data_IF_594261908242
#
_entry.id   IF_594261908242
#
_cell.length_a   1.000
_cell.length_b   1.000
_cell.length_c   1.000
_cell.angle_alpha   90.00
_cell.angle_beta   90.00
_cell.angle_gamma   90.00
#
_symmetry.space_group_name_H-M   'P 1'
#
loop_
_entity.id
_entity.type
_entity.pdbx_description
1 polymer ?
#
# COMPACT_ATOMS: atom_id res chain seq x y z
N UNK A 1 28.91 -23.35 18.69
CA UNK A 1 29.75 -23.05 17.46
C UNK A 1 28.75 -23.55 16.41
N UNK A 2 28.01 -22.50 16.31
CA UNK A 2 26.34 -22.55 15.23
C UNK A 2 26.72 -23.48 13.84
N UNK A 3 26.25 -24.13 13.08
CA UNK A 3 26.65 -25.41 12.12
C UNK A 3 25.75 -23.93 11.34
N UNK A 4 26.59 -23.35 10.00
CA UNK A 4 26.00 -22.36 9.45
C UNK A 4 25.65 -23.07 8.20
N UNK A 5 24.00 -23.37 8.13
CA UNK A 5 23.68 -23.96 6.93
C UNK A 5 24.08 -23.03 5.60
N UNK A 6 24.62 -23.59 4.67
CA UNK A 6 25.02 -22.91 3.33
C UNK A 6 23.77 -22.38 2.86
N UNK A 7 23.36 -21.34 2.79
CA UNK A 7 22.33 -20.26 1.75
C UNK A 7 21.92 -21.44 0.41
N UNK A 8 20.78 -21.61 0.51
CA UNK A 8 20.36 -22.15 -0.48
C UNK A 8 20.11 -21.92 -1.99
N UNK A 9 20.16 -21.90 -3.05
CA UNK A 9 19.89 -21.50 -4.28
C UNK A 9 18.82 -20.21 -4.10
N UNK A 10 17.53 -20.37 -3.59
CA UNK A 10 16.39 -19.59 -3.65
C UNK A 10 16.62 -18.20 -2.48
N UNK A 11 17.25 -18.60 -1.40
CA UNK A 11 17.68 -17.11 -0.60
C UNK A 11 19.08 -16.76 -1.02
N UNK A 12 20.20 -17.33 -2.38
CA UNK A 12 20.69 -16.27 -2.83
C UNK A 12 19.83 -15.83 -4.19
N UNK A 13 18.83 -16.05 -4.58
CA UNK A 13 18.16 -15.21 -6.08
C UNK A 13 17.56 -14.64 -5.51
N UNK A 14 16.86 -14.73 -3.74
CA UNK A 14 16.25 -13.23 -3.04
C UNK A 14 16.91 -12.23 -2.51
N UNK A 15 18.34 -12.78 -2.45
CA UNK A 15 19.20 -11.59 -1.95
C UNK A 15 19.52 -10.44 -3.00
N UNK A 16 19.72 -11.32 -4.09
CA UNK A 16 20.15 -11.05 -5.47
C UNK A 16 19.37 -9.81 -6.12
N UNK A 17 18.03 -10.55 -5.89
CA UNK A 17 16.74 -9.57 -6.35
C UNK A 17 16.75 -8.36 -5.51
N UNK A 18 17.35 -8.43 -4.14
CA UNK A 18 16.84 -7.07 -2.93
C UNK A 18 18.64 -6.46 -3.15
N UNK A 19 19.20 -7.00 -3.56
CA UNK A 19 20.78 -6.08 -3.75
C UNK A 19 21.44 -5.70 -5.11
N UNK A 20 20.58 -6.24 -6.30
CA UNK A 20 20.88 -5.57 -7.91
C UNK A 20 20.22 -4.39 -7.89
N UNK A 21 20.51 -3.61 -8.84
CA UNK A 21 19.90 -2.36 -9.13
C UNK A 21 18.67 -2.69 -9.87
N UNK A 22 17.20 -2.57 -10.09
CA UNK A 22 16.01 -2.67 -10.76
C UNK A 22 15.75 -1.61 -11.90
N UNK A 23 15.37 -2.30 -13.35
CA UNK A 23 15.53 -3.79 -13.67
C UNK A 23 16.87 -4.43 -14.12
N UNK A 24 17.13 -5.72 -13.51
CA UNK A 24 17.90 -6.46 -13.49
C UNK A 24 18.17 -7.56 -14.67
N UNK A 25 19.50 -7.50 -14.94
CA UNK A 25 19.56 -8.86 -16.04
C UNK A 25 19.13 -10.11 -15.29
N UNK A 26 19.01 -11.45 -16.48
CA UNK A 26 19.31 -12.70 -16.31
C UNK A 26 20.80 -12.80 -15.76
N UNK A 27 21.53 -12.29 -16.38
CA UNK A 27 23.02 -12.61 -16.16
C UNK A 27 23.53 -12.03 -15.26
N UNK A 28 23.21 -10.59 -14.33
CA UNK A 28 23.56 -10.31 -13.25
C UNK A 28 22.96 -11.08 -12.28
N UNK A 29 21.74 -11.95 -12.21
CA UNK A 29 21.23 -12.41 -10.82
C UNK A 29 22.22 -13.76 -10.90
N UNK A 30 21.85 -14.43 -12.02
CA UNK A 30 23.15 -15.35 -11.92
C UNK A 30 24.09 -15.46 -11.91
N UNK A 31 25.62 -14.24 -12.61
CA UNK A 31 26.97 -14.04 -11.78
C UNK A 31 26.81 -14.14 -10.38
N UNK A 32 25.76 -13.04 -9.37
CA UNK A 32 25.42 -13.17 -8.07
C UNK A 32 25.45 -14.10 -7.49
N UNK A 33 24.81 -15.33 -7.95
CA UNK A 33 24.38 -16.47 -7.15
C UNK A 33 25.77 -17.53 -7.32
N UNK A 34 25.93 -17.45 -8.94
CA UNK A 34 27.27 -18.17 -9.47
C UNK A 34 28.11 -17.72 -8.14
N UNK A 35 28.63 -16.54 -8.03
CA UNK A 35 29.82 -16.09 -7.17
C UNK A 35 29.59 -16.43 -5.75
N UNK A 36 28.84 -16.96 -5.34
CA UNK A 36 28.61 -17.50 -3.69
C UNK A 36 28.06 -18.70 -3.55
N UNK A 37 27.97 -19.48 -4.90
CA UNK A 37 27.67 -20.97 -4.64
C UNK A 37 28.10 -21.47 -5.89
N UNK A 38 29.96 -21.66 -6.25
CA UNK A 38 30.55 -21.83 -7.38
C UNK A 38 30.45 -23.44 -7.51
N UNK A 39 29.73 -24.37 -6.58
CA UNK A 39 29.17 -25.48 -6.82
C UNK A 39 27.80 -26.24 -7.49
N UNK A 40 27.31 -24.88 -7.56
CA UNK A 40 26.06 -24.94 -8.22
C UNK A 40 26.11 -24.65 -9.98
N UNK A 41 25.47 -25.62 -10.59
CA UNK A 41 26.12 -25.73 -11.89
C UNK A 41 25.14 -24.33 -12.44
N UNK A 42 25.60 -23.63 -13.50
CA UNK A 42 24.99 -22.32 -14.44
C UNK A 42 23.33 -22.71 -14.63
N UNK A 43 23.37 -24.15 -14.97
CA UNK A 43 21.89 -24.67 -15.46
C UNK A 43 20.66 -24.84 -14.36
N UNK A 44 21.11 -25.34 -12.92
CA UNK A 44 20.30 -25.37 -12.29
C UNK A 44 20.15 -24.17 -11.77
N UNK A 45 20.99 -23.37 -11.23
CA UNK A 45 20.82 -22.01 -11.10
C UNK A 45 19.53 -21.11 -12.16
N UNK A 46 19.43 -21.35 -13.07
CA UNK A 46 18.71 -21.09 -14.57
C UNK A 46 17.61 -21.46 -14.09
N UNK A 47 16.94 -22.98 -14.13
CA UNK A 47 15.88 -23.37 -13.42
C UNK A 47 14.96 -23.03 -12.35
N UNK A 48 15.83 -22.63 -11.33
CA UNK A 48 15.68 -22.11 -9.97
C UNK A 48 14.78 -20.90 -10.49
N UNK A 49 16.03 -19.63 -11.20
CA UNK A 49 15.02 -18.46 -11.93
C UNK A 49 13.75 -18.36 -12.78
N UNK A 50 13.66 -19.38 -12.99
CA UNK A 50 12.51 -19.88 -13.58
C UNK A 50 11.19 -19.95 -12.94
N UNK A 51 11.54 -21.30 -11.76
CA UNK A 51 10.48 -21.35 -11.15
C UNK A 51 9.93 -20.31 -10.20
N UNK A 52 10.98 -19.42 -9.66
CA UNK A 52 10.58 -18.09 -9.06
C UNK A 52 10.17 -17.15 -9.84
N UNK A 53 9.52 -17.09 -10.90
CA UNK A 53 9.37 -15.60 -11.65
C UNK A 53 8.16 -16.37 -11.86
N UNK A 54 7.10 -15.40 -11.88
CA UNK A 54 5.88 -15.42 -11.36
C UNK A 54 4.87 -15.41 -12.85
N UNK A 55 5.53 -14.70 -14.20
CA UNK A 55 4.93 -14.79 -15.15
C UNK A 55 5.38 -15.85 -16.73
N UNK A 56 6.50 -16.99 -15.46
CA UNK A 56 6.67 -17.96 -16.44
C UNK A 56 6.33 -19.00 -16.93
N UNK A 57 5.00 -18.77 -16.99
CA UNK A 57 3.63 -20.16 -17.51
C UNK A 57 4.04 -21.64 -16.85
N UNK A 58 4.33 -21.56 -15.46
CA UNK A 58 4.29 -23.03 -14.77
C UNK A 58 3.33 -23.22 -14.00
N UNK A 59 2.23 -24.16 -13.61
CA UNK A 59 1.71 -23.99 -12.88
C UNK A 59 2.15 -23.52 -11.40
N UNK A 60 1.01 -23.33 -10.46
CA UNK A 60 1.26 -22.71 -9.20
C UNK A 60 1.76 -23.40 -8.47
N UNK A 61 3.48 -22.93 -7.90
CA UNK A 61 4.26 -23.93 -7.13
C UNK A 61 3.82 -23.21 -5.78
N UNK A 62 3.31 -23.85 -4.74
CA UNK A 62 3.33 -23.73 -3.31
C UNK A 62 4.32 -22.57 -2.83
N UNK A 63 5.79 -22.67 -3.81
CA UNK A 63 6.20 -21.12 -3.11
C UNK A 63 6.62 -19.86 -3.52
N UNK A 64 6.23 -18.92 -3.15
CA UNK A 64 5.95 -17.64 -3.80
C UNK A 64 6.95 -17.19 -4.18
N UNK A 65 6.71 -16.40 -5.78
CA UNK A 65 7.55 -16.00 -6.83
C UNK A 65 8.12 -15.02 -5.84
N UNK A 66 9.67 -15.02 -6.69
CA UNK A 66 10.34 -14.05 -6.32
C UNK A 66 10.94 -13.19 -7.05
N UNK A 67 10.82 -13.53 -8.36
CA UNK A 67 11.39 -12.39 -9.58
C UNK A 67 10.06 -12.15 -10.19
N UNK A 68 9.68 -10.83 -11.00
CA UNK A 68 8.81 -10.45 -11.93
C UNK A 68 9.55 -10.11 -13.11
N UNK A 69 9.33 -10.81 -14.23
CA UNK A 69 9.88 -10.14 -15.20
C UNK A 69 9.18 -9.76 -16.18
N UNK A 70 9.98 -8.47 -16.72
CA UNK A 70 9.37 -7.18 -17.06
C UNK A 70 9.39 -7.39 -18.56
N UNK A 71 10.45 -7.91 -19.50
CA UNK A 71 11.22 -8.13 -20.58
C UNK A 71 11.75 -9.24 -20.71
N UNK A 72 12.10 -9.89 -21.55
CA UNK A 72 12.94 -11.31 -22.42
C UNK A 72 14.57 -10.73 -21.38
N UNK A 73 14.91 -11.71 -20.62
CA UNK A 73 15.58 -11.64 -20.19
C UNK A 73 15.95 -10.73 -18.45
N UNK A 74 14.76 -9.87 -18.45
CA UNK A 74 15.25 -8.87 -17.48
C UNK A 74 14.21 -8.41 -16.46
N UNK A 75 14.77 -8.35 -15.10
CA UNK A 75 13.64 -8.66 -14.03
C UNK A 75 13.92 -7.77 -13.20
N UNK A 76 12.26 -7.61 -12.32
CA UNK A 76 12.29 -6.59 -11.46
C UNK A 76 12.01 -7.65 -9.68
N UNK A 77 12.60 -6.97 -8.73
CA UNK A 77 11.73 -8.38 -7.76
C UNK A 77 10.19 -8.37 -7.60
N UNK A 78 10.28 -9.71 -7.75
CA UNK A 78 8.57 -10.20 -7.29
C UNK A 78 8.27 -9.44 -6.05
N UNK A 79 7.21 -8.55 -5.74
CA UNK A 79 6.94 -7.95 -4.44
C UNK A 79 5.54 -8.50 -4.07
N UNK A 80 5.41 -9.79 -3.86
CA UNK A 80 4.51 -10.67 -3.63
C UNK A 80 4.28 -10.89 -2.04
N UNK A 81 3.19 -10.78 -1.59
CA UNK A 81 2.74 -10.80 -0.37
C UNK A 81 3.64 -11.81 0.75
N UNK A 82 4.53 -11.33 1.63
CA UNK A 82 5.26 -12.24 2.35
C UNK A 82 4.12 -12.92 3.31
N UNK A 83 4.80 -14.66 3.35
CA UNK A 83 4.84 -15.53 3.81
C UNK A 83 5.83 -16.11 4.41
N UNK A 84 6.21 -16.71 5.25
CA UNK A 84 5.59 -16.64 7.30
C UNK A 84 6.21 -16.01 7.81
N UNK A 85 5.84 -15.19 8.97
CA UNK A 85 6.17 -15.77 10.22
C UNK A 85 4.94 -15.30 11.33
N UNK A 86 4.19 -16.30 11.65
CA UNK A 86 3.08 -15.75 12.98
C UNK A 86 3.97 -15.74 13.92
N UNK A 87 3.53 -14.38 14.74
CA UNK A 87 2.84 -14.27 16.00
C UNK A 87 2.37 -12.69 15.94
N UNK A 88 0.74 -13.13 16.49
CA UNK A 88 -0.26 -11.91 16.97
C UNK A 88 -0.67 -11.45 15.72
N UNK A 89 -2.05 -11.43 15.26
CA UNK A 89 -3.30 -11.03 14.82
C UNK A 89 -3.18 -9.67 13.76
N UNK A 90 -2.10 -9.63 12.96
CA UNK A 90 -1.79 -8.46 12.00
C UNK A 90 -1.76 -8.87 10.83
N UNK A 91 -2.46 -9.97 10.41
CA UNK A 91 -2.31 -10.71 8.46
C UNK A 91 -3.95 -10.50 7.84
N UNK A 92 -4.47 -9.41 8.27
CA UNK A 92 -5.81 -9.08 7.68
C UNK A 92 -5.92 -7.50 7.48
N UNK A 93 -5.54 -7.05 7.72
CA UNK A 93 -6.18 -5.02 7.56
C UNK A 93 -4.84 -4.83 6.34
N UNK A 94 -5.21 -3.76 5.45
CA UNK A 94 -4.87 -2.76 4.87
C UNK A 94 -5.27 -1.66 4.93
N UNK A 95 -4.63 -0.36 4.64
CA UNK A 95 -4.86 1.13 4.25
C UNK A 95 -5.27 1.27 2.88
N UNK A 96 -5.93 2.39 2.58
CA UNK A 96 -6.32 2.86 1.32
C UNK A 96 -6.16 4.51 1.66
N UNK A 97 -5.68 5.37 1.23
CA UNK A 97 -5.17 6.47 1.39
C UNK A 97 -5.68 7.63 0.13
N UNK A 98 -6.80 8.37 0.20
CA UNK A 98 -7.83 9.16 -0.79
C UNK A 98 -6.62 10.23 -1.46
N UNK A 99 -6.29 10.57 -2.64
CA UNK A 99 -5.65 11.35 -3.40
C UNK A 99 -5.95 12.84 -2.93
N UNK A 100 -6.93 13.65 -1.77
CA UNK A 100 -7.54 14.39 -1.93
C UNK A 100 -6.22 15.76 -0.56
N UNK A 101 -6.45 16.88 -1.38
CA UNK A 101 -5.81 18.34 -0.88
C UNK A 101 -4.82 18.76 -1.97
N UNK A 102 -3.71 19.07 -1.28
CA UNK A 102 -2.95 19.78 -2.17
C UNK A 102 -2.05 18.73 -3.06
N UNK A 103 -1.10 18.85 -3.98
CA UNK A 103 -0.56 17.93 -4.46
C UNK A 103 1.19 18.94 -5.21
N UNK A 104 1.59 18.10 -5.27
CA UNK A 104 3.18 19.14 -5.62
C UNK A 104 3.38 19.35 -7.26
N UNK A 105 3.96 20.39 -7.99
CA UNK A 105 3.96 20.99 -8.73
C UNK A 105 4.43 19.75 -10.39
N UNK A 106 5.44 19.05 -9.61
CA UNK A 106 6.21 18.05 -10.23
C UNK A 106 6.12 16.49 -10.17
N UNK A 107 6.22 15.43 -11.33
CA UNK A 107 6.02 14.56 -11.38
C UNK A 107 6.98 14.00 -10.51
N UNK A 108 6.38 12.89 -9.47
CA UNK A 108 6.67 12.90 -8.05
C UNK A 108 6.08 11.21 -7.57
N UNK A 109 7.09 10.01 -7.00
CA UNK A 109 6.23 8.81 -6.11
C UNK A 109 5.01 9.48 -5.77
N UNK A 110 3.83 8.82 -5.65
CA UNK A 110 2.37 8.71 -5.15
C UNK A 110 2.90 9.04 -3.53
N UNK A 111 4.00 8.46 -2.83
CA UNK A 111 3.84 8.34 -1.30
C UNK A 111 4.67 9.91 -0.75
N UNK A 112 4.83 10.99 -1.97
CA UNK A 112 5.50 12.03 -2.20
C UNK A 112 4.64 13.51 -2.42
N UNK A 113 3.67 12.56 -3.72
CA UNK A 113 3.41 13.68 -4.38
C UNK A 113 1.86 14.43 -3.85
N UNK A 114 1.11 13.76 -2.95
CA UNK A 114 0.08 14.53 -2.11
C UNK A 114 0.41 14.74 -0.61
N UNK A 115 0.10 16.38 -0.97
CA UNK A 115 0.85 17.17 0.26
C UNK A 115 0.00 17.40 1.43
N UNK A 116 -1.54 17.19 1.50
CA UNK A 116 -2.72 17.39 2.37
C UNK A 116 -1.96 16.93 3.91
N UNK A 117 -1.97 17.48 5.00
CA UNK A 117 -1.80 17.11 6.10
C UNK A 117 -2.53 15.55 6.49
N UNK A 118 -3.82 15.76 6.03
CA UNK A 118 -4.60 14.11 6.17
C UNK A 118 -3.62 12.91 5.63
N UNK A 119 -3.35 13.27 4.32
CA UNK A 119 -2.62 12.37 3.43
C UNK A 119 -1.35 12.42 4.14
N UNK A 120 -0.61 12.70 4.72
CA UNK A 120 0.59 12.54 5.37
C UNK A 120 0.42 12.06 6.53
N UNK A 121 -0.67 12.50 7.67
CA UNK A 121 -1.21 11.51 8.87
C UNK A 121 -1.72 10.22 8.44
N UNK A 122 -2.29 10.07 7.56
CA UNK A 122 -3.06 8.76 7.16
C UNK A 122 -1.74 8.11 6.61
N UNK A 123 -0.34 7.99 5.78
CA UNK A 123 0.36 7.56 5.90
C UNK A 123 1.55 7.46 6.45
N UNK A 124 1.69 8.39 7.28
CA UNK A 124 2.63 7.86 8.58
C UNK A 124 2.06 7.06 9.22
N UNK A 125 1.07 6.90 9.78
CA UNK A 125 0.19 5.56 10.42
C UNK A 125 0.08 4.47 9.80
N UNK A 126 0.01 4.54 8.69
CA UNK A 126 0.19 3.07 7.91
C UNK A 126 1.88 2.54 7.98
N UNK A 127 2.43 3.25 7.68
CA UNK A 127 4.05 2.95 8.08
C UNK A 127 4.55 2.39 9.35
N UNK A 128 4.10 3.52 10.56
CA UNK A 128 4.47 3.24 11.97
C UNK A 128 3.76 1.44 12.33
N UNK A 129 2.64 1.34 11.96
CA UNK A 129 2.06 0.27 11.76
C UNK A 129 1.97 -0.98 11.13
N UNK A 130 3.28 -0.69 10.33
CA UNK A 130 3.92 -1.58 9.04
C UNK A 130 2.37 -2.64 8.15
N UNK A 131 1.79 -1.49 8.32
CA UNK A 131 0.17 -2.08 7.29
C UNK A 131 0.59 -2.11 5.58
N UNK A 132 0.47 -2.84 4.73
CA UNK A 132 0.30 -2.70 3.77
C UNK A 132 -0.98 -1.37 3.22
N UNK A 133 -0.28 -0.57 1.94
CA UNK A 133 -0.97 0.59 1.87
C UNK A 133 -0.85 1.04 0.31
N UNK A 134 -1.73 1.44 -0.11
CA UNK A 134 -2.11 2.49 -1.25
C UNK A 134 -2.58 3.55 -1.49
N UNK A 135 -2.50 4.63 -2.60
CA UNK A 135 -3.19 5.79 -2.46
C UNK A 135 -4.39 5.57 -3.40
N UNK A 136 -5.20 6.21 -3.23
CA UNK A 136 -6.33 5.86 -3.49
C UNK A 136 -6.44 7.26 -4.77
N UNK A 137 -5.83 7.63 -6.00
CA UNK A 137 -6.29 8.49 -7.26
C UNK A 137 -7.95 8.65 -7.75
N UNK A 138 -8.27 9.63 -8.03
CA UNK A 138 -9.42 10.01 -8.89
C UNK A 138 -9.32 9.20 -10.61
N UNK A 139 -8.11 9.92 -10.78
CA UNK A 139 -7.54 9.35 -12.34
C UNK A 139 -6.71 7.89 -12.34
N UNK A 140 -6.03 7.42 -11.59
CA UNK A 140 -5.68 6.72 -11.30
C UNK A 140 -6.01 5.00 -11.39
N UNK A 141 -6.83 5.23 -10.30
CA UNK A 141 -7.41 4.44 -9.44
C UNK A 141 -6.70 4.05 -8.21
N UNK A 142 -5.76 2.88 -8.01
CA UNK A 142 -5.10 2.56 -7.11
C UNK A 142 -3.41 2.51 -7.66
N UNK A 143 -2.75 3.29 -6.76
CA UNK A 143 -1.07 3.70 -7.08
C UNK A 143 -0.44 2.76 -5.77
N UNK A 144 0.81 2.05 -6.31
CA UNK A 144 1.32 1.97 -5.10
C UNK A 144 2.65 3.00 -4.39
N UNK A 145 2.98 3.16 -3.58
CA UNK A 145 3.39 4.50 -2.82
C UNK A 145 4.86 4.66 -3.59
N UNK A 146 5.45 4.33 -4.40
CA UNK A 146 6.47 4.27 -5.80
C UNK A 146 6.22 4.39 -6.45
N UNK A 147 5.12 4.81 -7.21
CA UNK A 147 4.84 5.12 -8.62
C UNK A 147 4.97 6.43 -8.80
N UNK A 148 5.38 7.03 -9.68
CA UNK A 148 5.58 8.35 -10.00
C UNK A 148 5.02 8.91 -11.06
N UNK A 149 3.77 9.43 -11.01
CA UNK A 149 2.68 10.37 -11.76
C UNK A 149 2.86 12.04 -11.24
N UNK A 150 2.54 12.44 -12.70
CA UNK A 150 2.34 13.80 -12.76
C UNK A 150 1.03 14.39 -12.14
N UNK A 151 1.02 15.97 -11.72
CA UNK A 151 0.06 16.44 -10.64
C UNK A 151 -1.23 16.09 -11.33
N UNK A 152 -2.10 15.68 -10.69
CA UNK A 152 -3.45 15.94 -11.90
C UNK A 152 -4.52 16.72 -10.72
N UNK A 153 -5.36 17.78 -10.63
CA UNK A 153 -6.89 18.63 -9.95
C UNK A 153 -7.64 17.45 -10.42
N UNK A 154 -8.10 16.40 -10.15
CA UNK A 154 -9.26 16.10 -10.09
C UNK A 154 -9.89 15.03 -8.49
N UNK A 155 -10.95 15.61 -8.55
CA UNK A 155 -12.11 15.35 -7.16
C UNK A 155 -12.97 14.03 -7.63
N UNK A 156 -12.60 13.07 -6.85
CA UNK A 156 -13.82 12.11 -7.02
C UNK A 156 -15.57 12.29 -7.28
N UNK A 157 -15.84 13.45 -5.70
CA UNK A 157 -16.80 13.92 -5.63
C UNK A 157 -17.40 14.50 -6.76
N UNK A 158 -16.67 15.12 -7.46
CA UNK A 158 -17.17 16.08 -8.70
C UNK A 158 -17.71 14.87 -10.09
N UNK A 159 -17.24 13.40 -9.76
CA UNK A 159 -17.62 12.48 -10.54
C UNK A 159 -19.02 12.05 -10.84
N UNK A 160 -19.58 11.86 -11.89
CA UNK A 160 -20.78 11.23 -11.88
C UNK A 160 -21.21 9.83 -11.49
N UNK A 161 -22.29 9.48 -10.81
CA UNK A 161 -22.33 8.24 -10.19
C UNK A 161 -22.11 6.86 -11.02
N UNK A 162 -22.26 7.12 -11.78
CA UNK A 162 -21.93 6.03 -12.93
C UNK A 162 -20.16 5.80 -12.68
N UNK A 163 -19.61 6.77 -13.40
CA UNK A 163 -18.40 6.82 -12.97
C UNK A 163 -17.69 6.40 -11.85
N UNK A 164 -18.04 7.03 -10.77
CA UNK A 164 -17.38 6.16 -9.51
C UNK A 164 -18.03 5.06 -9.41
N UNK A 165 -18.99 4.30 -9.90
CA UNK A 165 -19.15 2.84 -9.64
C UNK A 165 -18.52 2.35 -10.48
N UNK A 166 -17.78 2.77 -11.92
CA UNK A 166 -16.90 1.57 -12.57
C UNK A 166 -15.53 1.90 -12.08
N UNK A 167 -14.93 3.44 -11.79
CA UNK A 167 -14.09 3.30 -11.01
C UNK A 167 -14.07 2.48 -9.88
N UNK A 168 -15.23 2.42 -8.87
CA UNK A 168 -14.52 1.57 -7.75
C UNK A 168 -14.40 0.34 -8.01
N UNK A 169 -15.33 -0.48 -9.37
CA UNK A 169 -15.21 -1.88 -9.67
C UNK A 169 -13.17 -2.29 -10.17
N UNK A 170 -12.80 -0.69 -10.56
CA UNK A 170 -11.86 -1.16 -11.18
C UNK A 170 -10.70 -1.16 -10.46
N UNK A 171 -10.59 -0.25 -9.26
CA UNK A 171 -9.76 -0.02 -8.40
C UNK A 171 -9.81 -1.23 -7.17
N UNK A 172 -10.99 -1.95 -6.86
CA UNK A 172 -10.91 -3.29 -6.41
C UNK A 172 -10.47 -4.33 -7.59
N UNK A 173 -10.60 -4.50 -8.56
CA UNK A 173 -9.55 -5.66 -9.44
C UNK A 173 -8.43 -5.21 -9.48
N UNK A 174 -7.51 -3.99 -9.62
CA UNK A 174 -6.31 -3.28 -9.23
C UNK A 174 -5.70 -4.11 -7.89
N UNK A 175 -6.77 -4.02 -6.90
CA UNK A 175 -5.93 -4.31 -5.75
C UNK A 175 -6.37 -6.02 -5.11
N UNK A 176 -7.09 -6.73 -5.93
CA UNK A 176 -7.44 -8.15 -6.17
C UNK A 176 -5.86 -8.80 -6.43
N UNK A 177 -5.14 -8.00 -7.71
CA UNK A 177 -4.46 -8.23 -8.41
C UNK A 177 -3.02 -8.15 -7.31
N UNK A 178 -2.97 -7.74 -6.54
CA UNK A 178 -1.60 -7.22 -5.66
C UNK A 178 -1.82 -8.44 -4.28
N UNK A 179 -3.07 -7.98 -4.36
CA UNK A 179 -3.60 -8.70 -2.73
C UNK A 179 -4.89 -9.53 -2.67
N UNK A 180 -4.93 -10.60 -1.74
CA UNK A 180 -6.01 -11.91 -1.51
C UNK A 180 -7.17 -10.90 -0.39
N UNK A 181 -7.90 -10.67 -1.23
CA UNK A 181 -9.13 -10.17 -0.45
C UNK A 181 -10.50 -10.33 0.56
N UNK A 182 -9.90 -12.12 0.39
CA UNK A 182 -10.59 -12.61 1.47
C UNK A 182 -10.13 -12.62 2.27
N UNK A 183 -11.15 -11.96 3.56
CA UNK A 183 -10.82 -12.55 5.25
C UNK A 183 -10.47 -10.91 5.06
N UNK A 184 -9.92 -9.75 4.50
CA UNK A 184 -9.29 -8.71 4.93
C UNK A 184 -10.79 -7.63 4.90
N UNK A 185 -9.77 -6.64 6.15
CA UNK A 185 -10.54 -5.29 6.21
C UNK A 185 -9.50 -4.70 5.86
N UNK A 186 -10.00 -3.35 4.69
CA UNK A 186 -10.19 -2.57 4.03
C UNK A 186 -10.67 -0.68 4.99
N UNK A 187 -9.24 -0.54 5.14
CA UNK A 187 -9.19 0.79 5.90
C UNK A 187 -9.53 1.94 5.08
N UNK A 188 -10.26 2.95 4.97
CA UNK A 188 -10.46 3.75 3.63
C UNK A 188 -10.00 5.30 4.52
N UNK A 189 -9.21 6.13 4.10
CA UNK A 189 -8.41 7.09 4.32
C UNK A 189 -9.02 8.36 3.28
N UNK A 190 -9.98 8.47 2.86
CA UNK A 190 -10.39 9.40 1.49
C UNK A 190 -11.46 10.09 2.00
N UNK A 191 -12.40 9.56 3.12
CA UNK A 191 -13.68 10.22 3.34
C UNK A 191 -14.72 9.30 2.41
N UNK A 192 -16.56 10.06 2.32
CA UNK A 192 -17.46 8.69 2.36
C UNK A 192 -17.20 8.73 0.33
N UNK A 193 -16.69 9.67 0.15
CA UNK A 193 -16.38 9.71 -1.46
C UNK A 193 -15.67 8.40 -2.64
N UNK A 194 -14.62 8.34 -1.60
CA UNK A 194 -13.75 7.17 -1.92
C UNK A 194 -14.24 5.96 -1.39
N UNK A 195 -14.89 6.01 -0.03
CA UNK A 195 -15.00 4.71 0.35
C UNK A 195 -16.27 4.02 -0.30
N UNK A 196 -17.42 5.00 -0.31
CA UNK A 196 -18.76 4.34 -0.97
C UNK A 196 -18.65 3.77 -2.25
N UNK A 197 -18.33 3.73 -3.07
CA UNK A 197 -17.75 3.06 -4.50
C UNK A 197 -16.74 2.00 -4.29
N UNK A 198 -16.25 1.79 -3.17
CA UNK A 198 -15.86 0.75 -3.14
C UNK A 198 -16.14 -0.94 -2.27
N UNK A 199 -17.41 -0.12 -1.65
CA UNK A 199 -18.10 -0.91 -0.77
C UNK A 199 -18.73 -2.45 -1.30
N UNK A 200 -19.37 -2.19 -2.29
CA UNK A 200 -19.79 -3.69 -2.83
C UNK A 200 -18.81 -4.25 -3.80
N UNK A 201 -17.69 -3.90 -4.65
CA UNK A 201 -16.89 -4.56 -4.88
C UNK A 201 -16.13 -5.38 -4.20
N UNK A 202 -15.82 -4.81 -2.85
CA UNK A 202 -14.89 -5.51 -1.92
C UNK A 202 -15.89 -6.61 -1.03
N UNK A 203 -17.10 -6.05 -1.02
CA UNK A 203 -17.88 -7.15 -0.20
C UNK A 203 -18.04 -8.76 -1.01
N UNK A 204 -17.65 -8.39 -2.49
CA UNK A 204 -18.01 -9.54 -3.44
C UNK A 204 -16.77 -10.44 -3.38
N UNK A 205 -15.93 -9.55 -2.53
CA UNK A 205 -14.61 -10.48 -2.48
C UNK A 205 -14.32 -11.00 -1.30
N UNK A 206 -15.26 -10.97 -0.49
CA UNK A 206 -15.09 -11.40 1.21
C UNK A 206 -14.28 -10.40 1.95
N UNK A 207 -14.21 -9.03 1.47
CA UNK A 207 -13.32 -7.97 2.39
C UNK A 207 -14.19 -6.95 3.02
N UNK A 208 -14.28 -7.00 4.14
CA UNK A 208 -14.52 -5.69 4.93
C UNK A 208 -14.64 -4.68 4.44
N UNK A 209 -14.97 -3.40 4.58
CA UNK A 209 -15.15 -1.91 4.31
C UNK A 209 -15.07 -1.05 6.06
N UNK A 210 -13.93 -0.74 6.61
CA UNK A 210 -13.51 0.41 7.44
C UNK A 210 -13.37 1.40 6.86
N UNK A 211 -14.26 2.81 7.76
CA UNK A 211 -14.04 3.65 7.38
C UNK A 211 -13.45 4.59 9.37
N UNK A 212 -12.42 4.55 9.22
CA UNK A 212 -11.82 5.54 10.72
C UNK A 212 -12.53 6.83 10.90
N UNK A 213 -13.25 6.44 12.04
CA UNK A 213 -13.38 7.80 12.70
C UNK A 213 -12.99 8.75 12.79
N UNK A 214 -13.24 9.81 12.88
CA UNK A 214 -12.44 11.28 12.90
C UNK A 214 -11.87 11.28 14.25
N UNK A 215 -10.61 11.45 14.13
CA UNK A 215 -9.98 11.31 15.73
C UNK A 215 -9.24 9.75 16.22
N UNK A 216 -9.74 8.94 15.36
CA UNK A 216 -9.40 7.25 15.21
C UNK A 216 -7.73 7.02 15.81
N UNK A 217 -6.87 8.27 15.35
CA UNK A 217 -5.21 7.99 15.36
C UNK A 217 -5.06 8.37 16.74
N UNK A 218 -4.78 8.15 18.16
CA UNK A 218 -4.08 8.77 19.00
C UNK A 218 -3.14 9.65 18.59
N UNK A 219 -3.26 11.05 18.67
CA UNK A 219 -2.22 12.27 19.16
C UNK A 219 -1.22 11.70 19.97
N UNK A 220 -0.01 12.09 19.56
CA UNK A 220 1.07 11.66 20.73
C UNK A 220 0.72 13.20 21.54
N UNK A 221 0.90 12.48 22.96
CA UNK A 221 0.11 13.49 24.04
C UNK A 221 1.34 14.19 24.14
N UNK A 222 0.73 16.01 24.43
CA UNK A 222 0.99 17.17 24.28
C UNK A 222 2.72 16.80 25.72
N UNK A 223 4.10 16.42 25.05
CA UNK A 223 4.77 16.85 25.90
C UNK A 223 6.49 17.01 25.13
N UNK A 224 5.76 18.30 24.70
CA UNK A 224 6.13 19.28 23.49
C UNK A 224 6.56 20.52 24.39
N UNK A 225 7.32 21.08 25.44
CA UNK A 225 6.97 21.89 26.06
C UNK A 225 6.58 23.27 25.04
N UNK A 226 5.55 24.34 25.44
CA UNK A 226 5.04 26.16 25.79
C UNK A 226 5.31 26.12 23.93
N UNK A 227 3.88 26.40 23.71
CA UNK A 227 2.86 27.64 23.17
C UNK A 227 1.47 27.56 24.56
N UNK A 228 1.11 28.71 24.56
CA UNK A 228 -0.51 28.71 25.02
C UNK A 228 -1.49 29.40 24.01
N UNK A 229 -2.50 28.21 23.92
CA UNK A 229 -3.49 28.54 23.10
C UNK A 229 -4.98 27.89 23.96
N UNK A 230 -5.15 29.16 24.94
CA UNK A 230 -6.56 29.19 25.21
C UNK A 230 -7.73 30.52 24.63
N UNK A 231 -8.77 30.02 23.85
CA UNK A 231 -9.52 31.04 23.21
C UNK A 231 -9.63 30.46 21.97
N UNK A 232 -11.12 29.78 22.16
CA UNK A 232 -12.00 29.64 21.47
C UNK A 232 -13.37 28.72 21.31
N UNK A 233 -13.39 28.95 22.66
CA UNK A 233 -14.85 28.14 23.18
C UNK A 233 -15.75 28.49 24.43
N UNK A 234 -15.37 29.77 23.89
CA UNK A 234 -16.09 30.71 25.11
C UNK A 234 -17.66 31.92 24.50
N UNK A 235 -17.84 31.83 23.53
CA UNK A 235 -18.83 32.96 22.90
C UNK A 235 -19.66 32.01 21.47
N UNK A 236 -20.41 31.38 22.31
CA UNK A 236 -21.36 30.41 21.68
C UNK A 236 -22.52 29.80 23.06
N UNK A 237 -22.80 30.41 23.97
CA UNK A 237 -23.91 30.06 24.77
C UNK A 237 -24.50 30.94 25.11
N UNK A 238 -24.51 32.33 24.41
CA UNK A 238 -25.16 33.64 25.10
C UNK A 238 -26.33 33.97 23.74
N UNK A 239 -26.99 33.64 22.58
CA UNK A 239 -27.60 33.79 21.54
C UNK A 239 -29.04 32.89 21.62
N UNK A 240 -29.28 32.20 22.59
CA UNK A 240 -30.77 32.01 22.26
C UNK A 240 -31.47 32.96 23.84
N UNK A 241 -32.71 33.48 22.65
CA UNK A 241 -33.39 34.27 23.61
C UNK A 241 -34.94 33.76 23.95
N UNK A 242 -34.71 33.34 25.37
CA UNK A 242 -36.17 32.49 26.09
C UNK A 242 -36.77 33.74 26.61
N UNK A 243 -38.36 33.74 26.16
CA UNK A 243 -39.76 34.98 26.32
C UNK A 243 -40.15 34.57 27.47
N UNK A 244 -40.94 34.47 28.53
CA UNK A 244 -41.14 35.41 29.59
C UNK A 244 -42.22 34.55 30.22
N UNK A 245 -42.16 35.16 31.62
CA UNK A 245 -43.25 34.92 32.87
C UNK A 245 -43.07 35.55 34.15
N UNK A 246 -43.86 36.55 34.36
CA UNK A 246 -44.74 36.38 35.76
C UNK A 246 -44.60 36.18 36.39
N UNK A 247 -44.78 37.09 37.25
CA UNK A 247 -45.96 37.58 38.03
C UNK A 247 -45.36 38.95 39.09
#
# INVERSE_FOLDING_TARGET
MSTGRLPTIGELIADGAAMLPEPFSRAALLNWVSARRPDVGVSSIAAQIQLVTDNAGHPPTDRPPLLHRVERGRYVRHRGAHAEETPAELGSRLVLIGSSGATATEPAPAADLFLSPGFARARDAAVRARLPWFVLSTVHGLLDAGDVVSPVAAQIGDRSAGYRTAWGEWVVAQLAERVRLDGVTVEVHGGVDFAQPLRRPLARRGAALELPLPGAWEEPGPDAPDAPVRGALGRLRDLVPGRPRRL
#
